data_IF_860161930357
#
_entry.id   IF_860161930357
#
_cell.length_a   1.000
_cell.length_b   1.000
_cell.length_c   1.000
_cell.angle_alpha   90.00
_cell.angle_beta   90.00
_cell.angle_gamma   90.00
#
_symmetry.space_group_name_H-M   'P 1'
#
loop_
_entity.id
_entity.type
_entity.pdbx_description
1 polymer ?
#
# COMPACT_ATOMS: atom_id res chain seq x y z
N UNK A 1 16.18 5.97 6.61
CA UNK A 1 14.90 5.28 5.73
C UNK A 1 15.09 5.85 4.19
N UNK A 2 14.08 6.12 3.02
CA UNK A 2 14.23 6.83 2.01
C UNK A 2 12.81 7.63 1.67
N UNK A 3 12.46 8.54 1.41
CA UNK A 3 11.57 9.09 0.87
C UNK A 3 11.28 8.96 -0.93
N UNK A 4 10.15 7.88 -0.99
CA UNK A 4 9.90 7.68 -2.40
C UNK A 4 9.51 8.56 -3.35
N UNK A 5 8.43 9.80 -2.17
CA UNK A 5 7.90 10.71 -2.89
C UNK A 5 9.41 12.25 -3.47
N UNK A 6 10.10 11.92 -3.13
CA UNK A 6 11.12 12.60 -3.32
C UNK A 6 12.44 11.68 -4.04
N UNK A 7 12.50 10.50 -4.18
CA UNK A 7 13.23 10.07 -5.04
C UNK A 7 12.60 9.58 -6.64
N UNK A 8 11.42 9.93 -6.50
CA UNK A 8 10.55 9.56 -8.04
C UNK A 8 10.75 10.21 -8.90
N UNK A 9 11.49 9.59 -9.92
CA UNK A 9 12.00 10.12 -11.50
C UNK A 9 13.41 10.30 -11.43
N UNK A 10 14.03 9.87 -10.54
CA UNK A 10 15.72 9.78 -9.90
C UNK A 10 16.24 8.64 -9.99
N UNK A 11 17.67 8.61 -9.94
CA UNK A 11 18.50 7.45 -9.71
C UNK A 11 18.35 7.09 -8.48
N UNK A 12 17.85 7.73 -7.64
CA UNK A 12 17.89 7.53 -6.02
C UNK A 12 16.52 6.64 -5.92
N UNK A 13 15.67 6.17 -7.05
CA UNK A 13 14.45 5.02 -6.75
C UNK A 13 14.95 3.94 -7.04
N UNK A 14 16.78 3.79 -7.39
CA UNK A 14 16.91 2.53 -7.28
C UNK A 14 17.18 1.70 -5.68
N UNK A 15 16.96 2.88 -4.86
CA UNK A 15 17.90 2.93 -3.89
C UNK A 15 16.45 2.88 -2.57
N UNK A 16 15.55 2.88 -3.08
CA UNK A 16 14.20 2.75 -2.35
C UNK A 16 13.61 1.10 -1.95
N UNK A 17 13.79 -0.13 -3.12
CA UNK A 17 13.28 -0.99 -2.35
C UNK A 17 14.49 -1.86 -1.29
N UNK A 18 15.79 -1.94 -1.83
CA UNK A 18 16.53 -2.39 -0.88
C UNK A 18 16.52 -1.58 0.36
N UNK A 19 16.27 -0.52 0.58
CA UNK A 19 16.10 0.53 1.60
C UNK A 19 15.03 -0.63 3.26
N UNK A 20 14.58 -1.57 2.32
CA UNK A 20 13.50 -2.31 3.33
C UNK A 20 14.60 -3.51 4.08
N UNK A 21 15.39 -3.95 3.41
CA UNK A 21 16.37 -4.90 4.03
C UNK A 21 17.48 -4.61 4.47
N UNK A 22 17.75 -3.34 4.07
CA UNK A 22 18.67 -1.98 5.23
C UNK A 22 17.63 -2.02 6.53
N UNK A 23 16.97 -2.02 6.51
CA UNK A 23 15.67 -1.56 8.19
C UNK A 23 15.27 -2.84 8.40
N UNK A 24 14.99 -3.93 7.98
CA UNK A 24 15.06 -5.17 8.39
C UNK A 24 16.07 -5.39 9.08
N UNK A 25 17.69 -5.34 8.76
CA UNK A 25 18.45 -5.84 9.51
C UNK A 25 19.58 -4.99 10.23
N UNK A 26 18.97 -3.51 10.55
CA UNK A 26 19.28 -2.62 11.26
C UNK A 26 18.67 -2.66 12.75
N UNK A 27 16.76 -3.32 12.39
CA UNK A 27 16.43 -3.53 13.66
C UNK A 27 16.81 -4.84 14.45
N UNK A 28 17.13 -6.32 13.18
CA UNK A 28 17.63 -7.30 13.80
C UNK A 28 18.79 -7.24 14.64
N UNK A 29 19.79 -6.43 13.82
CA UNK A 29 21.02 -5.98 14.32
C UNK A 29 21.02 -5.70 15.88
N UNK A 30 19.92 -4.58 15.78
CA UNK A 30 20.10 -3.78 17.28
C UNK A 30 19.30 -4.46 19.03
N UNK A 31 18.49 -5.36 17.96
CA UNK A 31 17.35 -6.16 19.25
C UNK A 31 18.35 -6.92 19.68
N UNK A 32 19.25 -7.50 18.87
CA UNK A 32 19.67 -8.99 18.81
C UNK A 32 21.19 -8.37 20.30
N UNK A 33 21.60 -7.69 19.10
CA UNK A 33 23.08 -7.15 19.97
C UNK A 33 22.51 -6.56 21.27
N UNK A 34 21.66 -6.48 21.52
CA UNK A 34 21.51 -5.38 22.98
C UNK A 34 20.61 -6.65 23.80
N UNK A 35 20.43 -7.23 23.17
CA UNK A 35 18.89 -8.59 23.79
C UNK A 35 18.12 -8.01 24.51
N UNK A 36 17.37 -7.07 23.54
CA UNK A 36 16.38 -6.55 24.20
C UNK A 36 14.97 -7.02 24.14
N UNK A 37 14.34 -7.12 25.43
CA UNK A 37 12.82 -8.22 25.68
C UNK A 37 12.17 -7.64 24.69
N UNK A 38 11.57 -6.54 24.22
CA UNK A 38 10.50 -6.35 23.21
C UNK A 38 10.97 -5.14 22.19
N UNK A 39 10.13 -4.89 21.28
CA UNK A 39 10.43 -3.61 20.45
C UNK A 39 9.31 -3.40 20.07
N UNK A 40 9.48 -1.71 20.10
CA UNK A 40 8.29 -1.05 19.34
C UNK A 40 9.28 -0.25 18.55
N UNK A 41 8.39 -0.75 17.05
CA UNK A 41 8.70 -0.15 15.63
C UNK A 41 8.07 0.99 15.14
N UNK A 42 8.58 2.21 14.96
CA UNK A 42 7.95 3.37 14.44
C UNK A 42 8.39 3.23 13.10
N UNK A 43 7.56 3.42 11.88
CA UNK A 43 7.50 3.72 10.59
C UNK A 43 6.53 4.42 9.73
N UNK A 44 6.96 5.22 9.10
CA UNK A 44 6.09 6.71 8.46
C UNK A 44 6.04 6.12 6.87
N UNK A 45 6.87 5.74 6.47
CA UNK A 45 7.31 5.64 4.79
C UNK A 45 7.25 4.36 3.99
N UNK A 46 6.97 4.40 3.19
CA UNK A 46 6.21 2.88 2.23
C UNK A 46 7.12 1.35 2.36
N UNK A 47 8.49 1.75 2.83
CA UNK A 47 9.95 0.32 2.54
C UNK A 47 9.85 0.61 4.47
N UNK A 48 9.26 1.58 5.21
CA UNK A 48 9.44 1.17 6.34
C UNK A 48 8.69 0.37 6.67
N UNK A 49 7.67 0.02 6.32
CA UNK A 49 6.33 -0.64 7.29
C UNK A 49 7.22 -2.23 7.13
N UNK A 50 7.03 -2.81 6.00
CA UNK A 50 7.51 -4.27 5.65
C UNK A 50 9.21 -4.17 5.94
N UNK A 51 9.50 -3.46 6.24
CA UNK A 51 11.46 -3.79 6.03
C UNK A 51 11.10 -4.05 8.14
N UNK A 52 10.51 -2.79 8.41
CA UNK A 52 10.48 -3.02 10.28
C UNK A 52 9.41 -4.15 10.87
N UNK A 53 8.52 -4.93 10.18
CA UNK A 53 7.88 -6.13 10.15
C UNK A 53 8.70 -7.62 10.09
N UNK A 54 9.57 -7.45 8.76
CA UNK A 54 10.63 -8.32 8.42
C UNK A 54 11.60 -8.38 10.16
N UNK A 55 12.13 -6.90 10.14
CA UNK A 55 12.97 -7.07 11.25
C UNK A 55 12.43 -7.81 12.42
N UNK A 56 11.37 -7.35 13.35
CA UNK A 56 10.18 -7.70 14.22
C UNK A 56 10.16 -9.50 14.00
N UNK A 57 10.35 -9.90 12.72
CA UNK A 57 10.01 -11.40 12.68
C UNK A 57 11.23 -11.94 12.56
N UNK A 58 12.78 -11.55 11.97
CA UNK A 58 13.57 -12.13 12.17
C UNK A 58 14.71 -12.13 13.80
N UNK A 59 14.00 -11.10 14.62
CA UNK A 59 14.21 -10.92 16.02
C UNK A 59 13.39 -11.83 16.93
N UNK A 60 12.34 -11.89 16.31
CA UNK A 60 11.02 -12.82 17.40
C UNK A 60 11.15 -12.59 18.82
N UNK A 61 11.78 -11.22 19.32
CA UNK A 61 10.89 -11.04 20.10
C UNK A 61 9.43 -10.22 20.68
N UNK A 62 8.78 -10.64 21.40
CA UNK A 62 7.61 -9.28 21.63
C UNK A 62 7.86 -8.15 20.76
N UNK A 63 6.92 -8.01 20.16
CA UNK A 63 6.87 -6.67 19.37
C UNK A 63 5.91 -6.10 18.76
N UNK A 64 5.87 -4.73 18.93
CA UNK A 64 4.50 -3.98 17.96
C UNK A 64 4.89 -3.02 17.07
N UNK A 65 4.50 -3.00 16.08
CA UNK A 65 4.19 -2.21 15.17
C UNK A 65 2.96 -0.46 15.18
N UNK A 66 4.15 0.75 15.12
CA UNK A 66 3.31 1.59 15.42
C UNK A 66 3.81 2.38 13.78
N UNK A 67 2.62 2.70 13.37
CA UNK A 67 2.79 3.46 12.14
C UNK A 67 2.67 4.85 12.63
N UNK A 68 3.42 5.80 11.52
CA UNK A 68 3.48 7.19 11.81
C UNK A 68 2.20 7.90 11.78
N UNK A 69 1.24 7.76 11.00
CA UNK A 69 0.29 8.19 10.41
C UNK A 69 0.46 8.94 9.10
N UNK A 70 -0.95 9.05 8.64
CA UNK A 70 -1.16 9.79 7.09
C UNK A 70 -0.98 11.16 6.88
N UNK A 71 -0.85 11.79 6.17
CA UNK A 71 -0.46 13.65 5.95
C UNK A 71 -2.67 13.49 5.88
N UNK A 72 -2.55 15.08 5.95
CA UNK A 72 -3.77 15.34 5.75
C UNK A 72 -3.56 16.17 4.44
N UNK A 73 -4.73 16.38 3.60
CA UNK A 73 -4.70 16.47 1.97
C UNK A 73 -4.44 18.51 1.82
N UNK A 74 -3.66 18.59 1.41
CA UNK A 74 -3.59 19.44 0.50
C UNK A 74 -4.72 20.56 -0.09
N UNK A 75 -4.57 21.74 -0.14
CA UNK A 75 -6.38 22.75 -0.99
C UNK A 75 -5.72 23.43 -1.86
N UNK A 76 -6.52 23.52 -3.21
CA UNK A 76 -6.22 24.33 -4.34
C UNK A 76 -7.13 24.81 -4.79
N UNK A 77 -8.29 25.19 -5.08
CA UNK A 77 -9.12 26.23 -6.03
C UNK A 77 -10.36 25.03 -5.72
N UNK A 78 -10.70 24.74 -4.33
CA UNK A 78 -11.67 24.06 -3.98
C UNK A 78 -11.42 22.45 -4.33
N UNK A 79 -10.25 21.94 -4.46
CA UNK A 79 -9.96 20.70 -4.45
C UNK A 79 -8.81 20.37 -3.67
N UNK A 80 -9.30 18.85 -3.27
CA UNK A 80 -8.24 18.03 -2.21
C UNK A 80 -6.86 17.09 -3.15
N UNK A 81 -5.93 17.98 -2.61
CA UNK A 81 -4.65 17.83 -3.75
C UNK A 81 -3.76 16.69 -2.43
N UNK A 82 -2.65 16.34 -3.61
CA UNK A 82 -1.68 15.02 -2.71
C UNK A 82 -0.88 14.83 -3.73
N UNK A 83 0.38 13.86 -3.64
CA UNK A 83 1.78 14.25 -4.06
C UNK A 83 1.12 13.43 -5.45
N UNK A 84 0.39 12.38 -5.82
CA UNK A 84 -0.09 12.40 -6.97
C UNK A 84 -0.33 13.32 -7.87
N UNK A 85 -1.29 14.63 -7.33
CA UNK A 85 -1.67 16.02 -8.05
C UNK A 85 -0.41 16.90 -8.73
N UNK A 86 1.09 16.76 -7.78
CA UNK A 86 1.89 16.97 -8.38
C UNK A 86 2.30 16.67 -9.39
N UNK A 87 2.27 15.52 -9.47
CA UNK A 87 3.04 14.79 -10.73
C UNK A 87 1.94 15.08 -12.13
N UNK A 88 0.48 14.57 -11.80
CA UNK A 88 -0.36 15.29 -12.65
C UNK A 88 -0.37 15.98 -13.34
N UNK A 89 -0.33 17.74 -12.38
CA UNK A 89 0.03 18.89 -13.02
C UNK A 89 1.06 18.61 -13.78
N UNK A 90 2.13 18.22 -13.90
CA UNK A 90 3.49 18.44 -14.38
C UNK A 90 2.91 17.84 -15.86
N UNK A 91 2.21 16.59 -15.77
CA UNK A 91 1.75 16.27 -17.36
C UNK A 91 0.78 17.53 -18.32
N UNK A 92 0.10 18.02 -17.42
CA UNK A 92 -0.87 18.51 -17.83
C UNK A 92 -0.26 19.92 -18.59
N UNK A 93 0.68 20.56 -17.59
CA UNK A 93 1.42 22.00 -18.64
C UNK A 93 2.31 21.37 -19.27
N UNK A 94 2.78 20.41 -19.21
CA UNK A 94 3.96 19.80 -20.31
C UNK A 94 2.69 20.06 -21.98
N UNK A 95 1.64 19.21 -21.54
CA UNK A 95 0.77 19.10 -22.25
C UNK A 95 -0.04 20.37 -23.10
N UNK A 96 0.30 21.70 -22.39
CA UNK A 96 -0.19 23.00 -22.57
C UNK A 96 -1.44 23.49 -22.23
N UNK A 97 -2.13 22.37 -21.16
CA UNK A 97 -3.20 22.43 -20.42
C UNK A 97 -3.61 23.03 -19.16
N UNK A 98 -2.59 23.41 -18.90
CA UNK A 98 -2.33 23.96 -17.65
C UNK A 98 -1.09 24.90 -17.27
N UNK A 99 -1.39 26.46 -16.35
CA UNK A 99 -0.35 27.64 -16.80
C UNK A 99 0.55 26.74 -15.45
N UNK A 100 1.51 27.47 -15.86
CA UNK A 100 2.99 27.52 -15.06
C UNK A 100 2.37 28.16 -13.01
N UNK A 101 1.46 29.39 -13.08
CA UNK A 101 0.96 29.46 -12.05
C UNK A 101 0.32 28.37 -11.43
N UNK A 102 -0.84 27.89 -12.18
CA UNK A 102 -1.58 26.72 -11.31
C UNK A 102 -0.83 25.46 -10.69
N UNK A 103 0.44 25.20 -11.55
CA UNK A 103 1.45 24.11 -11.80
C UNK A 103 2.21 24.41 -10.25
N UNK A 104 2.54 25.98 -10.13
CA UNK A 104 3.18 26.55 -9.54
C UNK A 104 2.36 26.54 -7.84
N UNK A 105 1.13 26.73 -7.75
CA UNK A 105 0.98 26.39 -6.53
C UNK A 105 -0.15 25.20 -5.96
N UNK A 106 -0.06 24.22 -7.12
CA UNK A 106 -0.38 22.92 -7.14
C UNK A 106 0.77 22.78 -6.20
N UNK A 107 1.99 22.74 -6.55
CA UNK A 107 3.29 22.30 -6.19
C UNK A 107 3.76 22.77 -4.57
N UNK A 108 3.17 24.33 -4.59
CA UNK A 108 3.36 24.51 -3.04
C UNK A 108 2.52 24.39 -1.73
N UNK A 109 1.20 23.59 -2.53
CA UNK A 109 -0.20 23.58 -1.58
C UNK A 109 -0.48 21.60 -1.52
N UNK A 110 0.08 21.22 -2.18
CA UNK A 110 0.12 19.62 -2.16
C UNK A 110 0.70 18.72 -1.00
N UNK A 111 1.23 19.18 -0.31
CA UNK A 111 2.23 18.51 0.71
C UNK A 111 1.95 19.43 2.55
N UNK A 112 0.84 19.40 3.07
CA UNK A 112 0.45 20.57 3.83
C UNK A 112 1.63 20.74 5.08
N UNK A 113 2.15 19.22 5.21
CA UNK A 113 2.66 18.70 6.90
C UNK A 113 3.01 17.78 6.81
N UNK A 114 3.09 17.00 7.82
CA UNK A 114 3.99 15.80 7.88
C UNK A 114 3.07 14.65 8.19
N UNK A 115 3.88 13.65 7.99
CA UNK A 115 2.55 12.48 7.85
C UNK A 115 2.93 11.30 6.20
N UNK A 116 2.51 10.19 6.15
CA UNK A 116 2.89 9.57 5.02
C UNK A 116 1.61 10.22 3.74
N UNK A 117 2.12 9.49 2.64
CA UNK A 117 1.06 9.88 1.55
C UNK A 117 -0.14 9.18 1.66
N UNK A 118 -0.84 10.37 1.38
CA UNK A 118 -2.76 10.43 1.92
C UNK A 118 -3.54 9.36 0.95
N UNK A 119 -3.12 9.08 0.36
CA UNK A 119 -3.98 7.92 -0.62
C UNK A 119 -3.74 6.13 -0.34
N UNK A 120 -4.35 5.05 -1.02
CA UNK A 120 -4.15 4.02 -0.38
C UNK A 120 -3.09 3.38 -1.03
N UNK A 121 -2.22 4.15 -1.39
CA UNK A 121 -0.76 3.69 -1.70
C UNK A 121 0.27 2.64 -0.74
N UNK A 122 1.10 2.63 -0.91
CA UNK A 122 1.91 0.96 0.09
C UNK A 122 2.07 1.57 1.16
N UNK A 123 2.88 2.75 1.80
CA UNK A 123 2.19 3.37 3.19
C UNK A 123 1.19 2.86 3.79
N UNK A 124 0.08 3.31 3.24
CA UNK A 124 -1.07 3.05 4.38
C UNK A 124 -2.02 1.74 3.53
N UNK A 125 -1.30 1.01 2.53
CA UNK A 125 -1.92 -0.66 2.51
C UNK A 125 -1.44 -1.48 3.38
N UNK A 126 0.12 -1.20 3.69
CA UNK A 126 0.84 -2.02 4.78
C UNK A 126 0.62 -1.52 6.01
N UNK A 127 -0.23 -0.40 5.95
CA UNK A 127 -0.48 -0.07 7.66
C UNK A 127 -1.25 -0.46 7.85
N UNK A 128 -2.57 -0.72 7.23
CA UNK A 128 -3.74 -1.35 6.86
C UNK A 128 -3.85 -2.48 7.24
N UNK A 129 -2.76 -3.42 6.63
CA UNK A 129 -2.70 -4.62 6.32
C UNK A 129 -2.06 -5.18 7.67
N UNK A 130 -1.08 -4.26 8.54
CA UNK A 130 -0.89 -4.69 9.42
C UNK A 130 -1.67 -5.20 10.89
N UNK A 131 -2.90 -4.12 10.87
CA UNK A 131 -3.91 -4.13 11.62
C UNK A 131 -4.62 -5.37 11.41
N UNK A 132 -5.01 -5.71 10.10
CA UNK A 132 -5.38 -6.97 10.00
C UNK A 132 -4.40 -8.24 10.41
N UNK A 133 -3.49 -8.11 10.04
CA UNK A 133 -2.29 -9.35 10.54
C UNK A 133 -2.42 -9.94 12.17
N UNK A 134 -2.88 -7.83 12.49
CA UNK A 134 -2.64 -8.42 14.19
C UNK A 134 -1.46 -7.76 14.81
N UNK A 135 -0.94 -6.81 14.64
CA UNK A 135 0.64 -6.44 14.87
C UNK A 135 0.47 -4.91 15.39
N UNK A 136 -0.50 -4.33 14.95
CA UNK A 136 -0.89 -3.29 15.15
C UNK A 136 -2.11 -3.30 15.50
N UNK A 137 -2.29 -1.90 16.96
CA UNK A 137 -3.38 -1.75 17.48
C UNK A 137 -4.35 -1.09 16.12
N UNK A 138 -6.22 -1.52 16.69
CA UNK A 138 -6.70 -0.64 16.10
C UNK A 138 -6.78 0.63 15.28
N UNK A 139 -7.62 1.01 14.01
CA UNK A 139 -7.15 2.58 13.71
C UNK A 139 -5.73 3.12 13.73
N UNK A 140 -4.78 2.80 14.01
CA UNK A 140 -3.35 2.94 14.12
C UNK A 140 -3.13 3.91 12.86
N UNK A 141 -3.47 2.73 11.36
CA UNK A 141 -3.34 2.83 10.03
C UNK A 141 -4.06 3.68 9.58
N UNK A 142 -4.89 4.40 10.10
CA UNK A 142 -5.68 5.13 9.36
C UNK A 142 -5.18 6.94 9.82
N UNK A 143 -4.85 6.77 11.39
CA UNK A 143 -4.64 8.18 12.34
C UNK A 143 -4.00 9.27 10.64
N UNK A 144 -4.43 10.35 10.72
CA UNK A 144 -3.79 11.86 10.31
C UNK A 144 -2.30 11.38 11.51
N UNK A 145 -1.02 11.87 11.43
CA UNK A 145 -0.02 12.50 12.10
C UNK A 145 0.46 13.79 12.52
N UNK A 146 -0.13 14.58 12.16
CA UNK A 146 -0.30 15.81 13.24
C UNK A 146 -1.31 15.96 14.19
N UNK A 147 -2.58 14.65 14.25
CA UNK A 147 -3.31 15.18 15.14
C UNK A 147 -2.90 14.16 16.65
N UNK A 148 -3.35 14.34 17.85
CA UNK A 148 -3.16 14.20 19.25
C UNK A 148 -3.32 12.62 18.96
N UNK A 149 -4.49 12.05 18.59
CA UNK A 149 -4.49 10.61 18.70
C UNK A 149 -3.87 9.53 18.28
N UNK A 150 -2.63 10.35 17.40
CA UNK A 150 -1.57 9.02 16.60
C UNK A 150 -0.55 9.39 18.38
N UNK A 151 -0.61 10.00 18.55
CA UNK A 151 0.88 10.06 19.80
C UNK A 151 0.00 9.71 20.92
N UNK A 152 -1.22 9.58 20.97
CA UNK A 152 -1.86 8.71 21.98
C UNK A 152 -1.83 7.11 21.53
N UNK A 153 -2.07 7.33 20.25
CA UNK A 153 -2.08 5.56 19.89
C UNK A 153 -0.28 5.17 20.23
N UNK A 154 0.41 5.57 19.75
CA UNK A 154 1.52 5.40 19.90
C UNK A 154 1.82 5.10 21.38
N UNK A 155 1.16 5.70 22.78
CA UNK A 155 1.41 5.72 24.19
C UNK A 155 0.88 4.02 24.56
N UNK A 156 -0.66 4.06 24.09
CA UNK A 156 -0.82 2.81 23.83
C UNK A 156 -0.58 1.39 23.68
N UNK A 157 0.19 1.77 22.13
CA UNK A 157 1.11 0.68 21.40
C UNK A 157 2.24 0.25 22.82
N UNK A 158 3.04 1.50 23.59
CA UNK A 158 3.75 0.83 24.39
C UNK A 158 3.52 0.41 25.76
N UNK A 159 2.19 0.63 26.10
CA UNK A 159 1.57 -0.33 27.65
C UNK A 159 1.22 -1.69 26.99
N UNK A 160 0.96 -1.73 25.87
CA UNK A 160 0.36 -3.05 24.99
C UNK A 160 1.45 -4.22 24.95
N UNK A 161 2.93 -3.45 24.35
CA UNK A 161 4.05 -4.41 24.25
C UNK A 161 4.65 -4.47 25.72
N UNK A 162 4.13 -3.87 26.85
CA UNK A 162 4.82 -4.12 28.12
C UNK A 162 4.08 -5.36 28.73
N UNK A 163 2.79 -5.23 28.10
CA UNK A 163 1.75 -6.66 28.39
C UNK A 163 2.28 -8.01 27.26
N UNK A 164 2.14 -7.83 26.35
CA UNK A 164 2.96 -8.42 24.97
C UNK A 164 4.24 -9.63 25.60
N UNK A 165 5.41 -8.62 26.38
CA UNK A 165 6.52 -8.69 27.11
C UNK A 165 6.23 -10.22 28.10
N UNK A 166 5.06 -9.44 28.67
CA UNK A 166 5.02 -10.71 30.17
C UNK A 166 4.22 -11.78 29.58
N UNK A 167 3.65 -11.62 28.60
CA UNK A 167 2.66 -12.97 27.72
C UNK A 167 3.69 -13.80 26.96
N UNK A 168 4.90 -13.44 26.40
CA UNK A 168 5.83 -13.48 25.58
C UNK A 168 5.35 -13.71 24.28
N UNK A 169 4.08 -12.82 24.15
CA UNK A 169 3.48 -12.95 22.44
C UNK A 169 4.32 -12.71 21.53
N UNK A 170 5.17 -12.64 20.63
CA UNK A 170 5.77 -12.67 19.48
C UNK A 170 5.27 -12.52 18.14
N UNK A 171 5.74 -11.94 16.75
CA UNK A 171 5.76 -11.67 15.51
C UNK A 171 4.84 -12.87 15.18
N UNK A 172 6.23 -14.03 15.52
CA UNK A 172 5.30 -15.55 14.78
C UNK A 172 4.65 -15.88 15.32
N UNK A 173 3.91 -15.93 16.53
CA UNK A 173 3.04 -16.26 17.14
C UNK A 173 1.60 -15.67 16.63
N UNK A 174 1.63 -14.34 15.72
CA UNK A 174 0.67 -13.43 15.51
C UNK A 174 0.63 -13.78 13.98
N UNK A 175 1.64 -13.42 12.84
CA UNK A 175 2.06 -14.10 11.40
C UNK A 175 2.01 -15.21 11.37
N UNK A 176 0.90 -15.90 11.17
CA UNK A 176 0.63 -17.34 10.75
C UNK A 176 -0.28 -17.24 9.37
N UNK A 177 -0.18 -18.26 8.80
CA UNK A 177 -1.09 -18.60 7.01
C UNK A 177 -2.28 -17.68 6.57
N UNK A 178 -3.05 -17.84 8.06
CA UNK A 178 -4.66 -17.30 8.37
C UNK A 178 -4.43 -15.73 8.59
N UNK A 179 -3.54 -15.58 9.37
CA UNK A 179 -3.43 -14.07 9.62
C UNK A 179 -2.61 -13.08 8.30
N UNK A 180 -1.89 -13.75 7.55
CA UNK A 180 -1.54 -12.98 6.08
C UNK A 180 -2.77 -13.16 5.39
N UNK A 181 -3.81 -14.42 5.07
CA UNK A 181 -5.31 -14.28 4.36
C UNK A 181 -5.93 -13.03 4.95
N UNK A 182 -6.00 -12.68 6.06
CA UNK A 182 -6.85 -11.51 6.35
C UNK A 182 -6.13 -10.06 6.04
N UNK A 183 -4.83 -10.12 6.21
CA UNK A 183 -4.34 -8.74 5.55
C UNK A 183 -4.29 -8.76 4.18
N UNK A 184 -4.25 -9.72 3.25
CA UNK A 184 -5.25 -9.91 2.00
C UNK A 184 -5.71 -9.49 1.18
N UNK A 185 -6.67 -10.20 2.34
CA UNK A 185 -8.31 -9.75 2.20
C UNK A 185 -8.28 -8.27 2.44
N UNK A 186 -8.03 -7.40 3.98
CA UNK A 186 -8.02 -6.15 3.34
C UNK A 186 -7.21 -5.50 2.68
N UNK A 187 -5.92 -5.80 1.95
CA UNK A 187 -5.29 -4.90 0.84
C UNK A 187 -6.30 -5.05 -0.12
N UNK A 188 -6.87 -6.47 -0.60
CA UNK A 188 -8.10 -6.44 -2.05
C UNK A 188 -9.38 -5.46 -1.44
N UNK A 189 -10.03 -5.46 -0.55
CA UNK A 189 -11.05 -5.18 0.09
C UNK A 189 -11.05 -3.23 0.46
N UNK A 190 -9.48 -2.88 0.37
CA UNK A 190 -9.69 -1.68 0.38
C UNK A 190 -8.53 -0.78 -0.92
N UNK A 191 -8.50 -1.33 -2.06
CA UNK A 191 -8.49 -0.80 -3.18
C UNK A 191 -6.61 -0.71 -3.02
N UNK A 192 -6.08 -1.74 -2.55
CA UNK A 192 -4.22 -1.27 -2.10
C UNK A 192 -3.45 -1.68 -3.20
N UNK A 193 -2.04 -1.16 -2.59
CA UNK A 193 -0.82 -1.28 -3.70
C UNK A 193 -0.84 -2.70 -4.23
N UNK A 194 -0.03 -2.49 -5.65
CA UNK A 194 0.47 -3.89 -5.64
C UNK A 194 1.51 -3.97 -5.38
N UNK A 195 2.54 -3.08 -4.44
CA UNK A 195 3.55 -3.33 -3.94
C UNK A 195 3.31 -4.14 -2.47
N UNK A 196 2.52 -4.39 -2.17
CA UNK A 196 2.01 -5.38 -1.12
C UNK A 196 2.01 -6.89 -1.53
N UNK A 197 1.96 -7.32 -2.73
CA UNK A 197 1.90 -8.38 -3.14
C UNK A 197 3.65 -8.75 -2.90
N UNK A 198 4.72 -7.94 -3.59
CA UNK A 198 6.15 -7.98 -2.94
C UNK A 198 6.77 -8.23 -1.37
N UNK A 199 5.84 -7.24 -0.82
CA UNK A 199 5.86 -7.42 0.75
C UNK A 199 5.88 -8.23 1.22
N UNK A 200 4.32 -9.19 1.07
CA UNK A 200 3.66 -10.26 2.23
C UNK A 200 4.49 -11.19 1.33
N UNK A 201 4.85 -11.60 0.30
CA UNK A 201 6.00 -12.53 -0.05
C UNK A 201 7.09 -12.44 0.44
N UNK A 202 7.91 -11.43 1.09
CA UNK A 202 9.20 -11.55 2.05
C UNK A 202 8.55 -11.43 3.48
N UNK A 203 7.62 -10.70 3.54
CA UNK A 203 7.16 -11.37 4.95
C UNK A 203 6.98 -12.69 5.46
N UNK A 204 6.39 -13.21 4.06
CA UNK A 204 5.65 -14.74 4.84
C UNK A 204 6.70 -15.81 4.88
N UNK A 205 7.66 -15.44 3.62
CA UNK A 205 8.97 -15.99 3.90
C UNK A 205 10.02 -15.71 5.26
N UNK A 206 10.20 -14.33 5.34
CA UNK A 206 10.78 -13.87 7.05
C UNK A 206 10.21 -15.02 8.17
N UNK A 207 8.75 -14.46 7.77
CA UNK A 207 8.00 -15.79 8.85
C UNK A 207 8.28 -17.41 9.17
N UNK A 208 8.63 -18.08 8.05
CA UNK A 208 8.52 -19.04 7.51
C UNK A 208 7.41 -19.88 7.34
N UNK A 209 6.53 -19.16 6.96
CA UNK A 209 5.02 -19.10 5.77
C UNK A 209 5.15 -19.66 5.05
N UNK A 210 4.51 -20.35 4.16
CA UNK A 210 4.02 -21.14 2.83
C UNK A 210 3.28 -19.88 2.37
N UNK A 211 3.92 -19.08 1.57
CA UNK A 211 2.82 -18.46 0.64
C UNK A 211 3.56 -18.20 -0.65
N UNK A 212 2.47 -18.24 -1.53
CA UNK A 212 2.81 -18.17 -3.19
C UNK A 212 2.43 -16.80 -3.78
N UNK A 213 2.57 -16.62 -4.96
CA UNK A 213 2.04 -15.90 -6.08
C UNK A 213 0.35 -15.53 -6.23
N UNK A 214 0.43 -17.19 -5.94
CA UNK A 214 -1.13 -17.64 -6.45
C UNK A 214 -1.96 -17.48 -5.37
N UNK A 215 -1.65 -17.43 -3.77
CA UNK A 215 -1.82 -17.34 -2.94
C UNK A 215 -3.20 -15.88 -3.03
N UNK A 216 -2.34 -15.36 -3.63
CA UNK A 216 -3.17 -13.57 -3.85
C UNK A 216 -4.42 -13.64 -5.03
N UNK A 217 -4.19 -14.77 -5.71
CA UNK A 217 -5.60 -14.81 -6.95
C UNK A 217 -6.30 -15.42 -5.93
N UNK A 218 -6.17 -16.91 -5.67
CA UNK A 218 -7.18 -17.58 -4.64
C UNK A 218 -8.32 -16.34 -3.38
N UNK A 219 -7.04 -15.46 -2.71
CA UNK A 219 -7.83 -14.41 -2.09
C UNK A 219 -8.94 -13.51 -3.03
N UNK A 220 -8.07 -12.93 -3.71
CA UNK A 220 -8.51 -11.97 -5.15
C UNK A 220 -10.16 -12.56 -5.43
N UNK A 221 -10.37 -13.95 -5.77
CA UNK A 221 -11.54 -14.28 -6.41
C UNK A 221 -12.60 -14.40 -5.34
N UNK A 222 -12.56 -14.39 -4.01
CA UNK A 222 -13.54 -14.43 -3.29
C UNK A 222 -13.95 -12.85 -2.06
N UNK A 223 -12.91 -11.95 -2.68
CA UNK A 223 -13.02 -10.56 -1.85
C UNK A 223 -13.30 -9.30 -2.98
N UNK A 224 -14.26 -8.88 -1.82
CA UNK A 224 -14.71 -7.40 -2.97
C UNK A 224 -14.11 -6.78 -2.38
N UNK A 225 -13.70 -5.05 -3.78
CA UNK A 225 -13.51 -3.98 -3.32
C UNK A 225 -14.45 -3.40 -2.86
N UNK A 226 -14.56 -2.85 -1.38
CA UNK A 226 -15.70 -2.33 -0.59
C UNK A 226 -15.32 -0.83 -0.71
N UNK A 227 -13.58 -0.15 -0.75
CA UNK A 227 -13.28 0.98 -0.32
C UNK A 227 -13.67 2.20 -1.31
N UNK A 228 -13.82 3.61 -1.51
CA UNK A 228 -13.83 4.03 -2.44
C UNK A 228 -12.51 5.15 -2.61
N UNK A 229 -11.35 4.78 -2.72
CA UNK A 229 -10.00 5.20 -2.22
C UNK A 229 -9.08 5.78 -2.87
N UNK A 230 -8.43 7.01 -3.45
CA UNK A 230 -7.38 7.40 -4.52
C UNK A 230 -6.28 6.21 -4.31
N UNK A 231 -5.73 6.00 -5.16
CA UNK A 231 -6.26 6.55 -6.64
C UNK A 231 -6.90 6.27 -7.86
N UNK A 232 -7.41 5.16 -7.36
CA UNK A 232 -8.82 4.46 -8.23
C UNK A 232 -9.99 5.21 -7.45
N UNK A 233 -10.38 5.66 -6.35
CA UNK A 233 -11.61 6.55 -5.61
C UNK A 233 -11.15 7.91 -5.62
N UNK A 234 -12.28 8.24 -5.20
CA UNK A 234 -12.40 9.53 -4.59
C UNK A 234 -11.82 10.22 -3.36
N UNK A 235 -11.94 9.51 -2.39
CA UNK A 235 -11.16 9.90 -0.94
C UNK A 235 -9.80 9.43 -0.31
N UNK A 236 -10.02 9.72 0.74
CA UNK A 236 -7.96 9.45 1.34
C UNK A 236 -8.46 8.86 2.41
N UNK A 237 -7.17 8.51 2.92
CA UNK A 237 -6.91 7.53 4.39
C UNK A 237 -7.68 8.39 5.58
N UNK A 238 -7.51 9.89 5.73
CA UNK A 238 -8.56 10.21 6.45
C UNK A 238 -9.57 9.89 6.66
N UNK A 239 -10.14 10.11 5.51
CA UNK A 239 -11.90 10.28 5.36
C UNK A 239 -12.12 8.53 5.83
N UNK A 240 -11.03 7.71 5.03
CA UNK A 240 -11.27 5.77 5.91
C UNK A 240 -11.27 5.73 7.36
N UNK A 241 -10.85 6.78 8.06
CA UNK A 241 -10.32 7.03 9.71
C UNK A 241 -12.24 7.27 9.48
N UNK A 242 -12.35 8.64 9.06
CA UNK A 242 -13.63 9.50 9.90
C UNK A 242 -15.01 7.94 9.72
N UNK A 243 -14.49 7.10 8.48
CA UNK A 243 -15.83 6.04 8.15
C UNK A 243 -15.74 5.20 9.14
N UNK A 244 -15.05 4.53 9.89
CA UNK A 244 -15.00 3.76 10.95
C UNK A 244 -13.33 2.84 10.85
N UNK A 245 -12.72 3.44 9.29
CA UNK A 245 -10.92 2.83 9.56
C UNK A 245 -11.24 1.46 9.46
N UNK A 246 -9.97 1.09 9.24
CA UNK A 246 -9.71 -0.69 9.03
C UNK A 246 -10.78 -1.75 9.67
N UNK A 247 -11.20 -1.36 11.05
CA UNK A 247 -11.73 -1.90 11.97
C UNK A 247 -13.25 -2.20 11.34
N UNK A 248 -14.07 -1.33 10.67
CA UNK A 248 -14.65 -1.41 9.94
C UNK A 248 -14.92 -2.20 8.94
N UNK A 249 -13.53 -2.07 7.80
CA UNK A 249 -13.57 -2.94 7.05
C UNK A 249 -13.66 -4.59 7.44
N UNK A 250 -12.84 -4.58 8.44
CA UNK A 250 -12.28 -5.85 8.95
C UNK A 250 -13.44 -6.41 9.25
N UNK A 251 -14.85 -5.97 9.97
CA UNK A 251 -15.97 -6.46 10.46
C UNK A 251 -16.74 -6.61 9.59
N UNK A 252 -16.91 -5.71 8.45
CA UNK A 252 -18.11 -6.27 7.60
C UNK A 252 -17.55 -7.66 6.75
N UNK A 253 -15.83 -7.63 6.74
CA UNK A 253 -15.08 -9.46 5.96
C UNK A 253 -15.37 -10.45 7.09
N UNK A 254 -15.06 -10.06 8.17
CA UNK A 254 -15.65 -10.99 9.20
C UNK A 254 -17.23 -11.52 9.42
N UNK A 255 -18.29 -10.45 9.11
CA UNK A 255 -19.17 -10.79 9.37
C UNK A 255 -19.83 -11.83 7.84
N UNK A 256 -19.50 -11.71 6.65
CA UNK A 256 -19.33 -12.23 5.01
C UNK A 256 -18.31 -13.22 5.14
N UNK A 257 -17.62 -13.90 6.49
CA UNK A 257 -16.94 -15.03 6.54
C UNK A 257 -15.46 -14.95 5.38
N UNK A 258 -15.23 -14.27 5.25
CA UNK A 258 -13.85 -13.50 4.37
C UNK A 258 -12.77 -13.01 5.38
N UNK A 259 -12.78 -13.82 6.94
CA UNK A 259 -11.54 -12.93 7.91
C UNK A 259 -11.72 -14.16 8.64
N UNK A 260 -10.71 -14.47 8.95
CA UNK A 260 -10.11 -15.30 10.39
C UNK A 260 -10.39 -15.01 11.81
N UNK A 261 -11.63 -15.09 12.05
CA UNK A 261 -11.69 -14.25 13.47
C UNK A 261 -10.81 -14.90 14.53
N UNK A 262 -10.06 -16.16 14.34
CA UNK A 262 -9.56 -16.80 15.74
C UNK A 262 -7.91 -16.88 15.73
N UNK A 263 -7.66 -15.91 14.62
CA UNK A 263 -6.09 -15.40 14.85
C UNK A 263 -5.93 -14.34 16.11
N UNK A 264 -4.62 -14.82 16.65
CA UNK A 264 -4.15 -13.51 18.05
C UNK A 264 -3.59 -12.32 17.64
N UNK A 265 -3.94 -11.49 18.24
CA UNK A 265 -3.70 -10.30 18.08
C UNK A 265 -2.15 -9.55 19.15
N UNK A 266 -1.99 -8.55 18.79
CA UNK A 266 -0.56 -8.02 19.87
C UNK A 266 -0.82 -7.87 21.08
N UNK A 267 -2.22 -8.02 21.34
CA UNK A 267 -3.06 -7.20 22.54
C UNK A 267 -3.00 -8.67 23.48
N UNK A 268 -2.91 -9.70 22.76
CA UNK A 268 -3.56 -11.24 23.19
C UNK A 268 -4.98 -11.88 23.42
N UNK A 269 -5.62 -10.26 22.26
CA UNK A 269 -7.14 -10.93 21.97
C UNK A 269 -7.11 -11.77 20.61
N UNK A 270 -8.11 -12.20 20.20
CA UNK A 270 -8.60 -12.61 18.62
C UNK A 270 -8.84 -11.60 17.97
N UNK A 271 -8.69 -11.79 16.88
CA UNK A 271 -9.59 -10.53 15.91
C UNK A 271 -10.94 -10.48 16.23
N UNK A 272 -11.61 -11.79 16.20
CA UNK A 272 -13.31 -11.33 16.19
C UNK A 272 -13.50 -10.47 17.47
N UNK A 273 -12.26 -10.47 18.77
CA UNK A 273 -12.91 -10.40 20.17
C UNK A 273 -12.71 -8.61 20.09
N UNK A 274 -11.68 -8.21 19.46
CA UNK A 274 -10.98 -6.81 19.02
C UNK A 274 -12.07 -6.39 18.41
N UNK A 275 -13.16 -6.53 17.19
CA UNK A 275 -14.14 -6.26 16.50
C UNK A 275 -15.56 -6.38 17.31
N UNK A 276 -15.50 -7.22 18.04
CA UNK A 276 -16.57 -7.54 19.17
C UNK A 276 -17.68 -6.00 18.75
N UNK A 277 -16.94 -4.82 19.66
CA UNK A 277 -17.98 -4.08 19.33
C UNK A 277 -18.28 -3.27 18.18
N UNK A 278 -17.64 -3.29 16.84
CA UNK A 278 -17.67 -2.58 16.03
C UNK A 278 -19.02 -3.05 14.75
N UNK A 279 -19.80 -2.53 14.72
CA UNK A 279 -20.83 -2.82 13.60
C UNK A 279 -20.55 -3.15 12.01
N UNK A 280 -21.32 -4.52 12.32
CA UNK A 280 -21.40 -5.13 11.01
C UNK A 280 -21.53 -4.52 9.64
N UNK A 281 -22.78 -3.33 9.67
CA UNK A 281 -22.69 -2.79 8.57
C UNK A 281 -22.34 -1.31 8.65
N UNK A 282 -21.40 -0.87 7.71
CA UNK A 282 -21.05 0.74 7.85
C UNK A 282 -22.20 1.53 7.89
N UNK A 283 -21.76 2.83 8.20
CA UNK A 283 -22.82 3.92 8.54
C UNK A 283 -22.98 4.37 7.59
N UNK A 284 -24.71 4.74 7.02
CA UNK A 284 -25.31 4.94 5.78
C UNK A 284 -24.61 6.66 5.95
N UNK A 285 -24.22 7.34 6.84
CA UNK A 285 -24.27 8.70 6.22
C UNK A 285 -22.51 8.82 6.08
N UNK A 286 -21.65 7.93 5.34
CA UNK A 286 -20.98 8.25 4.55
C UNK A 286 -20.69 6.84 3.08
N UNK A 287 -20.15 7.64 2.34
CA UNK A 287 -20.10 6.64 0.86
C UNK A 287 -18.70 5.60 0.60
N UNK A 288 -17.74 5.92 1.91
CA UNK A 288 -16.06 5.83 1.52
C UNK A 288 -16.10 4.27 1.75
N UNK A 289 -16.61 3.75 2.64
CA UNK A 289 -16.82 2.21 2.98
C UNK A 289 -17.80 1.82 2.95
N UNK A 290 -18.30 1.14 1.89
CA UNK A 290 -19.49 0.25 1.16
C UNK A 290 -19.73 -1.14 1.79
N UNK A 291 -21.02 -0.90 1.74
CA UNK A 291 -21.59 -2.54 2.63
C UNK A 291 -21.47 -4.10 1.29
N UNK A 292 -20.77 -4.99 1.98
CA UNK A 292 -20.31 -6.51 1.07
C UNK A 292 -21.38 -6.24 -0.10
N UNK A 293 -22.92 -5.98 -0.12
CA UNK A 293 -23.68 -6.61 -0.83
C UNK A 293 -24.03 -5.45 -1.88
N UNK A 294 -23.51 -3.85 -1.41
CA UNK A 294 -23.47 -3.12 -2.73
C UNK A 294 -21.41 -2.82 -2.79
N UNK A 295 -20.67 -3.53 -3.24
CA UNK A 295 -19.17 -3.30 -3.43
C UNK A 295 -19.07 -2.19 -4.77
N UNK A 296 -17.75 -1.47 -4.48
CA UNK A 296 -17.08 -0.93 -6.13
C UNK A 296 -17.00 -2.20 -7.18
N UNK A 297 -16.43 -3.31 -6.42
CA UNK A 297 -16.02 -4.58 -7.87
C UNK A 297 -16.52 -5.84 -6.69
N UNK A 298 -17.12 -6.39 -7.11
CA UNK A 298 -17.35 -7.77 -6.73
C UNK A 298 -16.12 -8.76 -6.42
N UNK A 299 -14.82 -8.12 -6.93
CA UNK A 299 -13.89 -9.06 -6.65
C UNK A 299 -12.57 -7.96 -6.76
N UNK A 300 -11.24 -8.49 -6.12
CA UNK A 300 -10.15 -7.83 -5.58
C UNK A 300 -9.36 -7.58 -6.93
N UNK A 301 -9.00 -6.30 -7.06
CA UNK A 301 -7.80 -5.49 -7.87
C UNK A 301 -6.48 -6.24 -8.27
N UNK A 302 -5.73 -6.77 -7.84
CA UNK A 302 -4.88 -7.56 -7.34
C UNK A 302 -4.90 -8.60 -8.72
N UNK A 303 -4.87 -8.47 -9.41
CA UNK A 303 -4.70 -9.81 -10.35
C UNK A 303 -3.42 -10.57 -10.72
N UNK A 304 -3.56 -11.74 -10.38
CA UNK A 304 -2.00 -12.22 -11.13
C UNK A 304 -2.44 -13.07 -12.63
N UNK A 305 -1.35 -11.98 -13.47
CA UNK A 305 -1.37 -13.16 -14.65
C UNK A 305 -0.23 -13.62 -14.91
N UNK A 306 -0.51 -14.77 -15.91
CA UNK A 306 0.31 -15.84 -16.04
C UNK A 306 0.44 -15.55 -17.94
N UNK A 307 1.60 -16.34 -18.17
CA UNK A 307 1.59 -16.51 -19.87
C UNK A 307 2.97 -16.98 -20.08
N UNK A 308 3.33 -16.66 -21.84
CA UNK A 308 4.37 -16.61 -22.10
C UNK A 308 5.45 -15.98 -21.69
N UNK A 309 4.61 -14.57 -21.56
CA UNK A 309 5.64 -13.33 -21.22
C UNK A 309 6.36 -13.77 -19.58
N UNK A 310 5.47 -14.22 -18.42
CA UNK A 310 5.81 -14.07 -17.24
C UNK A 310 5.23 -15.36 -16.79
N UNK A 311 6.00 -16.44 -16.83
CA UNK A 311 5.69 -17.81 -16.82
C UNK A 311 5.70 -17.84 -15.19
N UNK A 312 6.69 -17.38 -14.44
CA UNK A 312 6.48 -17.16 -12.96
C UNK A 312 5.15 -16.07 -11.91
N UNK A 313 4.64 -15.67 -13.48
CA UNK A 313 3.53 -14.57 -12.37
C UNK A 313 4.00 -13.06 -12.94
N UNK A 314 2.91 -12.08 -12.81
CA UNK A 314 2.88 -10.92 -12.83
C UNK A 314 1.89 -10.37 -12.01
N UNK A 315 1.55 -9.46 -11.69
CA UNK A 315 1.04 -8.20 -10.64
C UNK A 315 0.40 -7.03 -11.70
N UNK A 316 -0.92 -7.16 -11.91
CA UNK A 316 -1.65 -6.22 -12.81
C UNK A 316 -2.98 -5.82 -11.68
N UNK A 317 -2.76 -4.29 -11.07
CA UNK A 317 -3.93 -3.53 -10.84
C UNK A 317 -5.31 -3.30 -12.01
N UNK A 318 -6.14 -4.14 -11.74
CA UNK A 318 -7.37 -3.98 -13.00
C UNK A 318 -8.39 -3.47 -12.32
N UNK A 319 -8.64 -2.71 -10.98
CA UNK A 319 -9.20 -1.17 -10.74
C UNK A 319 -9.71 -0.68 -12.13
N UNK A 320 -10.78 0.02 -12.37
CA UNK A 320 -11.36 1.15 -13.24
C UNK A 320 -11.14 0.25 -14.96
N UNK A 321 -10.40 -0.63 -15.37
CA UNK A 321 -10.24 -1.00 -16.57
C UNK A 321 -11.78 -1.64 -16.92
N UNK A 322 -12.36 -0.62 -18.15
CA UNK A 322 -13.60 -1.12 -18.70
C UNK A 322 -12.97 -2.06 -19.93
N UNK A 323 -11.97 -2.00 -20.29
CA UNK A 323 -11.90 -2.81 -21.23
C UNK A 323 -10.61 -4.13 -20.17
N UNK A 324 -10.64 -5.22 -20.07
CA UNK A 324 -9.38 -5.59 -19.93
C UNK A 324 -8.32 -6.63 -20.75
N UNK A 325 -9.11 -6.69 -22.00
CA UNK A 325 -8.05 -7.40 -22.82
C UNK A 325 -7.54 -6.15 -23.79
N UNK A 326 -6.42 -6.47 -24.11
CA UNK A 326 -5.47 -4.98 -25.08
C UNK A 326 -4.83 -6.28 -25.97
N UNK A 327 -4.69 -5.80 -27.30
CA UNK A 327 -3.62 -6.61 -28.00
C UNK A 327 -3.19 -5.91 -29.01
N UNK A 328 -1.83 -5.75 -29.55
CA UNK A 328 -0.97 -4.72 -30.13
C UNK A 328 0.31 -5.00 -30.35
N UNK A 329 1.15 -4.12 -31.34
CA UNK A 329 2.62 -4.63 -31.81
C UNK A 329 3.11 -4.13 -30.43
N UNK A 330 4.41 -4.77 -29.97
CA UNK A 330 5.22 -4.24 -29.14
C UNK A 330 6.26 -3.03 -29.22
N UNK A 331 6.83 -2.07 -28.42
CA UNK A 331 7.58 -0.68 -28.22
C UNK A 331 8.58 -1.49 -26.97
N UNK A 332 9.40 -1.55 -27.61
CA UNK A 332 10.41 -2.45 -26.51
C UNK A 332 11.44 -1.02 -25.97
N UNK A 333 11.87 -1.08 -24.95
CA UNK A 333 12.89 0.02 -23.91
C UNK A 333 13.86 -0.94 -23.06
N UNK A 334 14.73 -0.07 -22.96
CA UNK A 334 15.68 -1.04 -22.11
C UNK A 334 15.41 0.12 -20.40
N UNK A 335 15.09 0.79 -20.66
CA UNK A 335 15.60 1.85 -19.55
C UNK A 335 14.26 2.67 -19.56
N UNK A 336 13.59 4.11 -18.28
CA UNK A 336 12.76 4.66 -18.14
C UNK A 336 12.76 5.78 -18.80
N UNK A 337 14.30 6.38 -18.83
CA UNK A 337 14.70 7.37 -19.73
C UNK A 337 14.06 7.60 -21.23
N UNK A 338 14.80 6.44 -21.85
CA UNK A 338 14.31 5.83 -23.85
C UNK A 338 12.71 5.73 -24.17
N UNK A 339 11.94 5.40 -22.61
CA UNK A 339 10.61 5.28 -22.99
C UNK A 339 9.62 6.64 -22.60
N UNK A 340 10.48 7.29 -21.97
CA UNK A 340 9.66 8.48 -21.67
C UNK A 340 9.88 9.44 -22.61
N UNK A 341 10.94 9.50 -23.00
CA UNK A 341 11.02 10.25 -24.64
C UNK A 341 10.53 9.84 -25.72
N UNK A 342 10.50 8.77 -25.68
CA UNK A 342 9.22 8.29 -26.87
C UNK A 342 7.96 8.43 -26.80
N UNK A 343 7.10 8.46 -25.29
CA UNK A 343 5.64 9.05 -25.09
C UNK A 343 6.17 10.67 -25.39
N UNK A 344 7.07 11.52 -24.95
CA UNK A 344 6.89 12.59 -25.12
C UNK A 344 7.42 13.12 -26.44
N UNK A 345 7.58 12.43 -27.32
CA UNK A 345 7.99 12.78 -28.57
C UNK A 345 7.24 12.12 -29.59
N UNK A 346 5.94 11.53 -29.24
CA UNK A 346 5.01 11.26 -29.70
C UNK A 346 4.72 10.17 -30.40
N UNK A 347 5.53 9.27 -30.25
CA UNK A 347 6.28 8.25 -31.32
C UNK A 347 5.06 6.90 -30.18
N UNK A 348 4.99 6.48 -29.67
CA UNK A 348 3.80 6.18 -29.05
C UNK A 348 2.15 6.23 -29.48
N UNK A 349 1.40 5.15 -29.88
CA UNK A 349 0.24 5.27 -30.30
C UNK A 349 -0.68 4.59 -29.51
N UNK A 350 -2.22 4.60 -29.72
CA UNK A 350 -2.88 3.86 -29.10
C UNK A 350 -2.84 2.58 -30.43
N UNK A 351 -3.22 1.51 -29.09
CA UNK A 351 -3.20 0.16 -29.15
C UNK A 351 -1.62 0.03 -28.98
N UNK A 352 -0.80 0.68 -28.75
CA UNK A 352 0.58 -0.20 -28.76
C UNK A 352 0.65 -0.42 -27.42
N UNK A 353 1.56 -1.45 -27.24
CA UNK A 353 2.23 -2.67 -26.12
C UNK A 353 3.67 -1.85 -25.23
N UNK A 354 3.84 -1.27 -24.47
CA UNK A 354 5.31 -1.00 -24.50
C UNK A 354 5.73 -1.83 -23.39
N UNK A 355 6.59 -2.00 -23.29
CA UNK A 355 7.43 -3.18 -22.77
C UNK A 355 8.52 -2.33 -22.08
N UNK A 356 9.18 -2.22 -20.98
CA UNK A 356 10.63 -1.78 -20.54
C UNK A 356 10.48 -3.03 -19.56
N UNK A 357 12.02 -2.92 -20.05
CA UNK A 357 12.35 -4.56 -19.54
C UNK A 357 13.91 -3.93 -18.89
N UNK A 358 14.42 -5.10 -18.05
CA UNK A 358 15.82 -4.35 -17.09
C UNK A 358 15.73 -3.99 -16.38
N UNK A 359 14.09 -3.53 -15.77
CA UNK A 359 14.16 -2.59 -14.80
C UNK A 359 13.44 -3.63 -13.31
N UNK A 360 14.06 -4.47 -13.70
CA UNK A 360 13.70 -5.23 -12.47
C UNK A 360 14.87 -5.51 -10.88
N UNK A 361 14.85 -6.31 -10.11
CA UNK A 361 15.69 -6.05 -9.13
C UNK A 361 17.29 -6.11 -8.91
N UNK A 362 17.40 -7.20 -10.16
CA UNK A 362 19.11 -7.21 -10.45
C UNK A 362 19.17 -5.98 -11.43
N UNK A 363 18.22 -5.81 -12.52
CA UNK A 363 18.68 -4.68 -14.16
C UNK A 363 18.55 -3.65 -13.56
N UNK A 364 17.62 -2.81 -13.19
CA UNK A 364 17.46 -1.73 -12.58
C UNK A 364 18.81 -0.76 -12.02
N UNK A 365 19.43 -1.36 -11.13
CA UNK A 365 18.96 -2.50 -10.14
C UNK A 365 17.91 -1.79 -9.22
N UNK A 366 17.23 -2.38 -7.86
CA UNK A 366 16.70 -2.13 -7.05
C UNK A 366 15.20 -2.14 -7.41
N UNK A 367 14.50 -2.60 -8.63
CA UNK A 367 13.16 -2.83 -8.81
C UNK A 367 13.01 -1.20 -8.91
N UNK A 368 13.50 -0.30 -9.50
CA UNK A 368 13.24 0.99 -9.37
C UNK A 368 11.15 1.12 -9.40
N UNK A 369 10.59 1.89 -9.01
CA UNK A 369 9.23 2.07 -8.99
C UNK A 369 8.94 3.81 -10.40
N UNK A 370 8.01 2.92 -11.38
CA UNK A 370 8.34 4.32 -12.34
C UNK A 370 6.92 4.62 -12.45
N UNK A 371 6.67 5.96 -12.15
CA UNK A 371 5.87 6.76 -12.50
C UNK A 371 5.72 7.65 -13.52
N UNK A 372 6.75 8.73 -13.70
CA UNK A 372 6.97 9.49 -14.76
C UNK A 372 6.42 8.83 -16.25
N UNK A 373 6.47 7.64 -16.74
CA UNK A 373 5.80 6.95 -18.08
C UNK A 373 4.27 6.72 -17.90
N UNK A 374 4.13 6.16 -16.79
CA UNK A 374 2.15 6.14 -16.49
C UNK A 374 2.09 7.33 -16.10
N UNK A 375 2.44 8.48 -16.29
CA UNK A 375 2.01 9.86 -16.06
C UNK A 375 1.89 10.39 -17.10
N UNK A 376 2.88 10.46 -17.71
CA UNK A 376 3.04 10.66 -19.16
C UNK A 376 2.37 10.18 -20.53
N UNK A 377 1.67 8.95 -20.24
CA UNK A 377 0.43 8.70 -20.56
C UNK A 377 -0.95 9.03 -20.70
N UNK A 378 -0.99 8.98 -19.27
CA UNK A 378 -1.94 9.70 -19.03
C UNK A 378 -2.32 11.21 -19.35
N UNK A 379 -1.26 11.58 -19.06
CA UNK A 379 -0.86 12.94 -19.74
C UNK A 379 -1.27 13.39 -21.20
N UNK A 380 -0.81 12.25 -21.98
CA UNK A 380 -0.95 11.86 -23.39
C UNK A 380 -2.46 11.62 -24.11
N UNK A 381 -3.05 11.69 -23.48
CA UNK A 381 -4.68 11.25 -23.49
C UNK A 381 -4.53 9.35 -23.76
N UNK A 382 -3.37 9.04 -23.57
CA UNK A 382 -2.89 7.25 -23.97
C UNK A 382 -3.40 6.80 -22.85
N UNK A 383 -3.74 6.83 -21.54
CA UNK A 383 -4.23 5.75 -20.69
C UNK A 383 -4.72 4.40 -20.25
N UNK A 384 -6.17 4.56 -21.27
CA UNK A 384 -7.04 3.73 -21.84
C UNK A 384 -6.61 2.71 -22.79
N UNK A 385 -5.65 3.12 -23.54
CA UNK A 385 -5.42 2.84 -24.43
C UNK A 385 -3.52 2.29 -24.81
N UNK A 386 -2.89 2.52 -24.39
CA UNK A 386 -1.63 1.87 -24.39
C UNK A 386 -1.74 0.72 -23.18
N UNK A 387 -1.04 -0.62 -23.72
CA UNK A 387 -0.65 -1.17 -22.81
C UNK A 387 1.02 -0.81 -21.86
N UNK A 388 1.25 -1.67 -21.01
CA UNK A 388 2.64 -0.70 -20.08
C UNK A 388 2.80 -2.42 -19.32
N UNK A 389 3.77 -2.84 -19.99
CA UNK A 389 4.35 -4.27 -19.27
C UNK A 389 5.85 -3.62 -18.44
#
# INVERSE_FOLDING_TARGET
TISDGMAMGTEGMKYSLVSREVISDCIETCVQGQWMDGVLVVGGCDKNMPGGLMGMLRANVPAIYVYGGTILPGSYKGKDLNIVSVFEAVGENAAGRMSDEDLLQIERRAIPGTGSCGGMYTANTMSSAFEALGISLPYSSTMANPHDEKMNSAKESAKVLIEAVKKDIKPRDIVTKKAIENAVAVIMATGGSTNAVLHFLAIAHTAGVEWTIDDFERVRQRTPVLCDLKPSGKYLAVDLHRAGGIPQVMKTLLAAGLLHGDCLTISGQTIAETLKDVPEVPRADQDVIRPINKPMYAQGHLAILKGNLSPEGCVAKITGLKNPVMTGPARVFDDEQSALAAILAGKIKAGDVMVLRYLGPKGGPGMPEMLAPTGALIGAGLGESVGLI
#
